data_IF_721524996581
#
_entry.id   IF_721524996581
#
_cell.length_a   1.000
_cell.length_b   1.000
_cell.length_c   1.000
_cell.angle_alpha   90.00
_cell.angle_beta   90.00
_cell.angle_gamma   90.00
#
_symmetry.space_group_name_H-M   'P 1'
#
loop_
_entity.id
_entity.type
_entity.pdbx_description
1 polymer ?
#
# COMPACT_ATOMS: atom_id res chain seq x y z
N UNK A 1 8.12 11.67 3.46
CA UNK A 1 8.41 12.82 4.25
C UNK A 1 8.22 12.92 5.51
N UNK A 2 8.32 13.54 6.78
CA UNK A 2 7.60 13.90 8.00
C UNK A 2 7.44 15.28 7.84
N UNK A 3 6.97 15.16 8.80
CA UNK A 3 6.01 16.74 9.16
C UNK A 3 5.22 16.51 10.92
N UNK A 4 5.74 18.04 11.21
CA UNK A 4 4.79 17.94 12.60
C UNK A 4 3.42 18.38 12.63
N UNK A 5 2.86 18.05 13.44
CA UNK A 5 1.30 18.33 13.83
C UNK A 5 1.27 19.98 13.35
N UNK A 6 1.92 20.76 13.77
CA UNK A 6 2.01 22.57 13.84
C UNK A 6 1.83 22.45 12.11
N UNK A 7 2.67 21.97 11.25
CA UNK A 7 3.12 21.97 10.38
C UNK A 7 2.15 21.67 9.33
N UNK A 8 1.58 20.50 10.04
CA UNK A 8 0.05 20.01 9.08
C UNK A 8 -1.00 20.91 9.27
N UNK A 9 -1.22 21.69 10.17
CA UNK A 9 -2.27 22.33 10.51
C UNK A 9 -2.32 23.66 9.69
N UNK A 10 -1.09 23.95 9.32
CA UNK A 10 -0.74 25.36 8.61
C UNK A 10 -1.22 25.06 7.34
N UNK A 11 -1.07 23.62 6.62
CA UNK A 11 -0.81 23.47 5.24
C UNK A 11 -2.25 22.68 5.46
N UNK A 12 -3.39 22.65 6.12
CA UNK A 12 -4.20 22.36 5.60
C UNK A 12 -5.01 22.31 4.88
N UNK A 13 -5.06 23.88 4.11
CA UNK A 13 -5.67 24.24 3.06
C UNK A 13 -5.66 23.88 2.15
N UNK A 14 -3.94 23.58 1.91
CA UNK A 14 -2.93 23.35 0.66
C UNK A 14 -2.74 21.96 0.61
N UNK A 15 -3.61 20.98 1.50
CA UNK A 15 -3.01 19.68 1.46
C UNK A 15 -3.43 18.20 0.30
N UNK A 16 -4.30 19.00 -0.15
CA UNK A 16 -4.31 18.52 -2.03
C UNK A 16 -3.05 18.62 -2.27
N UNK A 17 -2.71 19.72 -2.63
CA UNK A 17 -1.24 19.96 -3.55
C UNK A 17 0.06 19.29 -3.08
N UNK A 18 -0.14 19.68 -1.79
CA UNK A 18 1.31 18.58 -0.97
C UNK A 18 0.91 17.03 -1.19
N UNK A 19 -0.07 16.74 -0.97
CA UNK A 19 -0.18 14.80 -1.35
C UNK A 19 -0.11 14.79 -3.10
N UNK A 20 -0.31 15.47 -4.16
CA UNK A 20 -0.09 15.42 -5.25
C UNK A 20 1.26 15.04 -5.37
N UNK A 21 2.01 16.37 -4.52
CA UNK A 21 3.35 16.05 -4.48
C UNK A 21 4.56 15.39 -4.35
N UNK A 22 4.04 14.51 -3.00
CA UNK A 22 4.51 13.49 -1.74
C UNK A 22 3.68 12.58 -1.43
N UNK A 23 3.33 11.80 -2.12
CA UNK A 23 1.86 10.11 -2.29
C UNK A 23 2.33 9.67 -0.27
N UNK A 24 3.19 9.91 0.43
CA UNK A 24 3.13 9.60 1.18
C UNK A 24 3.83 10.13 2.61
N UNK A 25 3.01 11.12 3.41
CA UNK A 25 3.57 12.08 4.58
C UNK A 25 3.52 11.44 5.91
N UNK A 26 4.40 11.35 6.71
CA UNK A 26 4.34 10.72 8.07
C UNK A 26 3.87 11.67 9.10
N UNK A 27 3.22 12.21 9.93
CA UNK A 27 2.89 13.19 10.78
C UNK A 27 3.34 12.99 12.26
N UNK A 28 4.18 13.94 12.43
CA UNK A 28 4.83 13.23 13.64
C UNK A 28 4.43 14.21 14.86
N UNK A 29 4.63 14.62 16.36
CA UNK A 29 4.52 14.51 17.49
C UNK A 29 5.53 14.59 17.79
N UNK A 30 6.16 15.91 18.49
CA UNK A 30 7.04 15.58 19.43
C UNK A 30 8.42 14.91 18.85
N UNK A 31 8.88 14.58 17.61
CA UNK A 31 9.53 13.96 16.72
C UNK A 31 9.12 12.30 16.46
N UNK A 32 8.35 11.90 17.45
CA UNK A 32 7.81 10.45 17.43
C UNK A 32 6.44 10.68 16.22
N UNK A 33 6.45 10.11 15.19
CA UNK A 33 5.54 9.60 14.21
C UNK A 33 4.15 8.79 14.90
N UNK A 34 3.04 9.74 14.42
CA UNK A 34 1.73 9.44 15.03
C UNK A 34 0.73 9.05 14.28
N UNK A 35 0.63 9.59 12.73
CA UNK A 35 -0.37 9.13 11.99
C UNK A 35 1.08 9.12 10.08
N UNK A 36 0.14 8.21 9.47
CA UNK A 36 0.79 8.09 8.00
C UNK A 36 -0.72 8.91 7.03
N UNK A 37 0.04 9.56 6.40
CA UNK A 37 -1.41 10.53 5.27
C UNK A 37 -1.07 10.33 4.08
N UNK A 38 -1.96 9.07 3.14
CA UNK A 38 -1.67 8.59 1.62
C UNK A 38 -2.70 9.20 1.16
N UNK A 39 -2.68 9.38 -0.09
CA UNK A 39 -3.74 10.29 -0.97
C UNK A 39 -5.21 8.71 -1.11
N UNK A 40 -6.49 9.32 -1.55
CA UNK A 40 -7.03 8.18 -1.18
C UNK A 40 -7.45 7.89 -2.56
N UNK A 41 -6.63 7.20 -3.52
CA UNK A 41 -6.51 6.67 -4.75
C UNK A 41 -8.13 6.31 -4.84
N UNK A 42 -8.53 6.11 -6.26
CA UNK A 42 -9.62 5.65 -6.64
C UNK A 42 -9.58 4.08 -6.02
N UNK A 43 -10.57 3.40 -5.13
CA UNK A 43 -10.83 2.04 -5.32
C UNK A 43 -10.84 1.37 -6.59
N UNK A 44 -9.35 0.53 -6.81
CA UNK A 44 -9.45 -0.37 -8.14
C UNK A 44 -10.72 -1.20 -7.61
N UNK A 45 -11.39 -0.95 -8.84
CA UNK A 45 -12.24 -2.03 -8.68
C UNK A 45 -11.44 -3.77 -8.80
N UNK A 46 -12.41 -4.46 -8.04
CA UNK A 46 -11.95 -6.02 -8.13
C UNK A 46 -11.93 -6.50 -9.45
N UNK A 47 -11.03 -7.31 -9.57
CA UNK A 47 -10.57 -7.77 -11.23
C UNK A 47 -11.87 -8.99 -11.24
N UNK A 48 -12.63 -8.87 -12.76
CA UNK A 48 -13.35 -10.49 -12.68
C UNK A 48 -12.49 -11.00 -12.52
N UNK A 49 -13.34 -12.52 -12.60
CA UNK A 49 -12.34 -13.92 -12.25
C UNK A 49 -11.09 -13.96 -13.89
N UNK A 50 -11.67 -13.71 -14.94
CA UNK A 50 -10.78 -13.70 -15.98
C UNK A 50 -9.77 -12.86 -16.36
N UNK A 51 -10.07 -11.50 -15.34
CA UNK A 51 -8.94 -9.90 -15.55
C UNK A 51 -7.94 -11.02 -14.57
N UNK A 52 -8.33 -11.91 -13.41
CA UNK A 52 -6.91 -12.05 -12.33
C UNK A 52 -6.53 -13.02 -12.83
N UNK A 53 -7.18 -13.94 -13.54
CA UNK A 53 -6.24 -15.25 -14.09
C UNK A 53 -5.38 -14.68 -14.97
N UNK A 54 -5.50 -13.73 -15.95
CA UNK A 54 -4.60 -13.29 -16.89
C UNK A 54 -3.73 -12.39 -16.20
N UNK A 55 -3.79 -11.79 -14.74
CA UNK A 55 -2.63 -10.94 -14.42
C UNK A 55 -1.49 -12.46 -13.68
N UNK A 56 -1.66 -13.22 -13.54
CA UNK A 56 -1.72 -14.65 -13.10
C UNK A 56 0.06 -15.03 -13.73
N UNK A 57 1.42 -15.28 -13.57
CA UNK A 57 2.71 -15.49 -14.22
C UNK A 57 2.12 -16.99 -14.78
N UNK A 58 2.75 -17.42 -15.66
CA UNK A 58 2.80 -19.23 -16.13
C UNK A 58 3.45 -20.21 -14.36
N UNK A 59 2.73 -20.79 -13.70
CA UNK A 59 3.03 -21.32 -12.70
C UNK A 59 4.09 -22.60 -13.54
N UNK A 60 5.89 -22.43 -12.93
CA UNK A 60 7.01 -23.56 -13.94
C UNK A 60 6.68 -24.61 -12.77
N UNK A 61 6.38 -24.93 -11.92
CA UNK A 61 5.86 -25.74 -10.72
C UNK A 61 4.54 -26.61 -10.39
N UNK A 62 5.03 -27.34 -10.92
CA UNK A 62 2.97 -28.23 -10.12
C UNK A 62 2.90 -28.00 -9.38
N UNK A 63 1.74 -27.69 -8.35
CA UNK A 63 1.01 -27.74 -7.78
C UNK A 63 1.01 -29.04 -6.53
N UNK A 64 1.47 -30.12 -7.43
CA UNK A 64 1.86 -31.40 -6.94
C UNK A 64 2.91 -31.50 -5.88
N UNK A 65 4.29 -30.68 -6.48
CA UNK A 65 5.43 -31.06 -6.33
C UNK A 65 5.05 -29.82 -5.06
N UNK A 66 4.82 -29.19 -4.91
CA UNK A 66 4.62 -27.89 -4.05
C UNK A 66 4.03 -28.70 -2.37
N UNK A 67 2.87 -29.13 -2.99
CA UNK A 67 1.75 -29.62 -1.99
C UNK A 67 2.49 -31.38 -1.27
N UNK A 68 3.35 -31.71 -1.91
CA UNK A 68 4.21 -32.87 -1.21
C UNK A 68 5.03 -32.44 -0.84
N UNK A 69 5.98 -31.29 -1.31
CA UNK A 69 6.99 -30.70 0.15
C UNK A 69 6.65 -29.94 1.20
N UNK A 70 5.30 -29.58 0.99
CA UNK A 70 4.48 -28.90 2.58
C UNK A 70 4.04 -30.18 3.44
N UNK A 71 4.09 -31.40 2.98
CA UNK A 71 3.44 -32.85 3.57
C UNK A 71 4.55 -33.33 4.45
N UNK A 72 6.07 -33.61 3.50
CA UNK A 72 7.21 -33.51 4.24
C UNK A 72 7.21 -33.13 5.32
N UNK A 73 7.11 -31.52 5.46
CA UNK A 73 7.99 -30.89 6.08
C UNK A 73 7.51 -30.73 7.01
N UNK A 74 5.90 -31.70 7.72
CA UNK A 74 5.08 -31.58 9.27
C UNK A 74 5.47 -32.57 9.55
#
# INVERSE_FOLDING_TARGET
MEMSIREMRQQLTQLQTVLEKTPEIIITRHGKPLARLVPMTKSRPRPDHAKLRALQPRLRIASETLIRADRDER
#
